data_IF_939103128721
#
_entry.id   IF_939103128721
#
_cell.length_a   1.000
_cell.length_b   1.000
_cell.length_c   1.000
_cell.angle_alpha   90.00
_cell.angle_beta   90.00
_cell.angle_gamma   90.00
#
_symmetry.space_group_name_H-M   'P 1'
#
loop_
_entity.id
_entity.type
_entity.pdbx_description
1 polymer ?
#
# COMPACT_ATOMS: atom_id res chain seq x y z
N UNK A 1 -6.43 17.11 -31.10
CA UNK A 1 -6.04 15.42 -31.11
C UNK A 1 -6.57 15.15 -32.20
N UNK A 2 -5.63 13.66 -32.24
CA UNK A 2 -6.10 13.21 -33.75
C UNK A 2 -6.75 11.76 -33.98
N UNK A 3 -7.22 10.68 -35.09
CA UNK A 3 -7.64 10.18 -34.58
C UNK A 3 -6.68 8.54 -34.63
N UNK A 4 -6.79 8.08 -33.66
CA UNK A 4 -5.54 6.94 -33.42
C UNK A 4 -5.69 5.92 -34.28
N UNK A 5 -6.45 5.77 -35.52
CA UNK A 5 -6.31 4.50 -36.44
C UNK A 5 -5.93 5.15 -37.76
N UNK A 6 -6.21 6.15 -37.91
CA UNK A 6 -5.94 7.18 -39.61
C UNK A 6 -5.37 8.11 -39.47
N UNK A 7 -5.23 8.91 -38.17
CA UNK A 7 -4.54 9.73 -38.45
C UNK A 7 -5.65 11.63 -38.58
N UNK A 8 -6.67 11.21 -38.70
CA UNK A 8 -7.39 12.40 -39.14
C UNK A 8 -7.51 13.69 -37.80
N UNK A 9 -7.64 14.26 -38.58
CA UNK A 9 -7.92 15.58 -37.50
C UNK A 9 -8.89 16.08 -36.54
N UNK A 10 -9.08 16.71 -36.03
CA UNK A 10 -9.65 16.95 -34.82
C UNK A 10 -11.89 17.19 -35.66
N UNK A 11 -11.99 17.62 -36.38
CA UNK A 11 -12.63 18.45 -37.36
C UNK A 11 -13.87 16.66 -37.70
N UNK A 12 -12.84 16.08 -38.11
CA UNK A 12 -13.37 14.78 -38.44
C UNK A 12 -13.69 13.15 -37.27
N UNK A 13 -13.52 14.05 -36.02
CA UNK A 13 -13.84 13.32 -34.93
C UNK A 13 -15.22 14.04 -33.95
N UNK A 14 -16.21 12.96 -34.03
CA UNK A 14 -17.27 13.67 -33.66
C UNK A 14 -17.67 12.58 -32.06
N UNK A 15 -18.23 13.55 -31.13
CA UNK A 15 -18.38 12.98 -29.47
C UNK A 15 -19.79 12.06 -29.58
N UNK A 16 -19.61 10.84 -29.38
CA UNK A 16 -21.19 10.32 -29.42
C UNK A 16 -22.04 9.90 -28.06
N UNK A 17 -20.98 9.60 -27.24
CA UNK A 17 -21.33 9.98 -25.68
C UNK A 17 -20.24 10.33 -25.03
N UNK A 18 -20.48 11.45 -23.73
CA UNK A 18 -20.00 11.76 -22.51
C UNK A 18 -20.91 11.35 -21.23
N UNK A 19 -19.88 11.13 -20.60
CA UNK A 19 -20.56 11.04 -18.92
C UNK A 19 -19.15 11.26 -18.06
N UNK A 20 -20.09 11.59 -16.96
CA UNK A 20 -18.30 11.78 -15.80
C UNK A 20 -18.00 10.72 -14.90
N UNK A 21 -17.16 10.54 -14.54
CA UNK A 21 -16.06 9.21 -13.88
C UNK A 21 -15.54 9.41 -12.89
N UNK A 22 -14.83 8.79 -12.44
CA UNK A 22 -14.30 9.09 -11.18
C UNK A 22 -14.60 9.91 -9.90
N UNK A 23 -15.66 10.04 -9.68
CA UNK A 23 -16.56 11.21 -9.04
C UNK A 23 -16.72 12.28 -9.26
N UNK A 24 -16.19 12.58 -10.49
CA UNK A 24 -16.98 13.61 -11.29
C UNK A 24 -15.68 14.25 -11.49
N UNK A 25 -14.48 13.83 -11.32
CA UNK A 25 -13.03 14.27 -11.53
C UNK A 25 -13.00 14.09 -12.77
N UNK A 26 -13.07 13.23 -13.80
CA UNK A 26 -12.77 12.81 -15.16
C UNK A 26 -14.10 13.00 -15.57
N UNK A 27 -13.77 13.64 -17.29
CA UNK A 27 -14.96 13.12 -18.14
C UNK A 27 -14.70 11.51 -19.33
N UNK A 28 -15.26 11.19 -19.36
CA UNK A 28 -15.27 10.09 -20.17
C UNK A 28 -16.01 10.25 -21.71
N UNK A 29 -15.26 10.31 -22.80
CA UNK A 29 -15.70 10.58 -23.64
C UNK A 29 -15.52 9.45 -24.95
N UNK A 30 -16.85 9.11 -25.56
CA UNK A 30 -16.87 8.22 -26.54
C UNK A 30 -16.54 8.66 -28.02
N UNK A 31 -15.88 8.44 -28.84
CA UNK A 31 -15.72 9.50 -29.74
C UNK A 31 -15.99 8.34 -31.41
N UNK A 32 -15.76 8.89 -32.05
CA UNK A 32 -16.40 8.15 -33.90
C UNK A 32 -15.78 8.79 -34.57
N UNK A 33 -14.92 8.53 -35.68
CA UNK A 33 -13.95 9.00 -36.40
C UNK A 33 -14.82 9.02 -37.72
N UNK A 34 -14.97 10.04 -38.63
CA UNK A 34 -16.06 9.92 -39.60
C UNK A 34 -15.36 9.62 -41.08
N UNK A 35 -13.80 9.79 -40.61
CA UNK A 35 -13.13 9.04 -42.23
C UNK A 35 -13.04 7.26 -41.82
N UNK A 36 -12.26 6.82 -40.94
CA UNK A 36 -12.36 5.41 -40.85
C UNK A 36 -13.53 4.79 -40.04
N UNK A 37 -14.43 5.66 -39.79
CA UNK A 37 -15.69 4.79 -38.50
C UNK A 37 -15.53 4.08 -37.63
N UNK A 38 -14.20 4.59 -36.97
CA UNK A 38 -14.04 3.83 -35.99
C UNK A 38 -14.15 4.32 -34.61
N UNK A 39 -14.57 3.79 -33.71
CA UNK A 39 -14.61 4.76 -32.36
C UNK A 39 -13.30 3.89 -31.18
N UNK A 40 -13.55 5.42 -30.39
CA UNK A 40 -12.35 4.81 -29.41
C UNK A 40 -12.90 5.74 -28.13
N UNK A 41 -12.22 5.93 -26.84
CA UNK A 41 -12.53 6.31 -26.01
C UNK A 41 -11.50 7.78 -25.41
N UNK A 42 -11.88 8.74 -24.93
CA UNK A 42 -10.86 9.44 -24.47
C UNK A 42 -11.25 9.81 -23.12
N UNK A 43 -10.22 10.14 -22.46
CA UNK A 43 -10.41 10.82 -21.02
C UNK A 43 -10.00 12.34 -20.50
N UNK A 44 -10.92 12.90 -20.54
CA UNK A 44 -10.35 14.31 -19.86
C UNK A 44 -10.60 14.68 -18.56
N UNK A 45 -9.28 14.58 -17.90
CA UNK A 45 -9.19 14.83 -16.40
C UNK A 45 -8.58 16.61 -16.06
N UNK A 46 -9.06 16.97 -15.08
CA UNK A 46 -8.40 17.82 -14.55
C UNK A 46 -6.71 18.00 -14.68
N UNK A 47 -6.51 18.30 -14.89
CA UNK A 47 -4.34 18.17 -14.34
C UNK A 47 -4.86 19.64 -13.18
N UNK A 48 -4.87 18.67 -12.22
CA UNK A 48 -3.97 19.13 -10.92
C UNK A 48 -2.97 19.44 -11.16
N UNK A 49 -2.46 21.16 -10.97
CA UNK A 49 -1.10 21.31 -11.38
C UNK A 49 -0.41 21.36 -9.79
N UNK A 50 -1.03 20.38 -8.61
CA UNK A 50 0.42 20.63 -7.66
C UNK A 50 1.52 19.70 -8.16
N UNK A 51 2.34 20.70 -8.33
CA UNK A 51 4.26 20.45 -8.94
C UNK A 51 4.55 19.95 -7.33
N UNK A 52 4.03 18.99 -6.29
CA UNK A 52 4.48 18.14 -4.89
C UNK A 52 5.39 17.91 -5.58
N UNK A 53 6.84 18.08 -4.83
CA UNK A 53 7.95 17.67 -5.04
C UNK A 53 8.04 16.48 -3.68
N UNK A 54 9.04 15.79 -3.59
CA UNK A 54 9.37 14.32 -2.90
C UNK A 54 11.03 14.90 -2.82
N UNK A 55 10.87 14.68 -1.01
CA UNK A 55 12.16 14.98 -0.36
C UNK A 55 12.88 13.42 -0.15
N UNK A 56 13.65 12.75 -1.36
CA UNK A 56 14.24 11.90 -0.43
C UNK A 56 15.10 11.37 0.83
N UNK A 57 15.56 10.24 1.25
CA UNK A 57 16.50 9.86 2.40
C UNK A 57 17.83 10.95 2.01
N UNK A 58 18.20 11.30 1.11
CA UNK A 58 19.42 11.64 0.77
C UNK A 58 19.67 13.27 0.49
N UNK A 59 18.16 13.85 0.81
CA UNK A 59 17.66 15.35 0.76
C UNK A 59 17.74 15.37 -0.55
N UNK A 60 17.44 14.45 -2.01
CA UNK A 60 17.41 15.38 -3.28
C UNK A 60 15.95 15.27 -3.48
N UNK A 61 15.77 16.47 -4.03
CA UNK A 61 14.29 16.69 -4.52
C UNK A 61 13.57 16.23 -5.85
N UNK A 62 12.48 15.36 -6.04
CA UNK A 62 12.45 15.01 -7.22
C UNK A 62 10.93 15.20 -7.19
N UNK A 63 10.40 15.31 -8.47
CA UNK A 63 8.71 15.59 -8.86
C UNK A 63 8.01 14.25 -8.05
N UNK A 64 7.17 14.45 -7.67
CA UNK A 64 6.09 13.20 -7.52
C UNK A 64 5.85 13.20 -8.46
N UNK A 65 5.44 11.08 -8.31
CA UNK A 65 4.86 10.42 -9.07
C UNK A 65 3.98 9.45 -8.89
N UNK A 66 3.23 9.19 -9.03
CA UNK A 66 1.90 8.57 -8.75
C UNK A 66 2.21 6.98 -9.25
N UNK A 67 2.84 7.37 -10.12
CA UNK A 67 3.21 5.88 -11.14
C UNK A 67 4.17 4.91 -10.48
N UNK A 68 5.16 5.29 -9.75
CA UNK A 68 5.83 4.94 -8.60
C UNK A 68 5.64 3.99 -7.66
N UNK A 69 4.42 4.69 -7.17
CA UNK A 69 3.76 3.82 -5.94
C UNK A 69 3.15 2.97 -6.51
N UNK A 70 2.49 2.94 -7.37
CA UNK A 70 1.73 1.91 -7.85
C UNK A 70 2.75 0.64 -8.30
N UNK A 71 3.76 1.03 -9.45
CA UNK A 71 4.48 -0.03 -9.37
C UNK A 71 5.22 -0.61 -7.90
N UNK A 72 5.75 -0.05 -6.92
CA UNK A 72 5.91 -0.84 -5.60
C UNK A 72 4.99 -1.69 -5.63
N UNK A 73 3.64 -1.05 -5.34
CA UNK A 73 2.60 -2.24 -4.91
C UNK A 73 2.06 -3.48 -6.02
N UNK A 74 2.48 -3.37 -7.30
CA UNK A 74 2.26 -3.97 -7.98
C UNK A 74 3.67 -5.31 -7.84
N UNK A 75 4.51 -4.83 -7.94
CA UNK A 75 5.47 -5.18 -7.31
C UNK A 75 5.46 -6.19 -5.93
N UNK A 76 5.04 -5.33 -4.59
CA UNK A 76 4.58 -6.06 -3.59
C UNK A 76 3.48 -7.13 -3.43
N UNK A 77 2.48 -6.76 -4.17
CA UNK A 77 1.41 -7.80 -4.34
C UNK A 77 1.21 -8.69 -5.78
N UNK A 78 2.52 -9.07 -6.19
CA UNK A 78 2.78 -10.04 -7.36
C UNK A 78 2.68 -11.37 -6.68
N UNK A 79 1.56 -11.78 -7.39
CA UNK A 79 1.10 -13.51 -7.19
C UNK A 79 0.36 -13.29 -5.66
N UNK A 80 -0.46 -12.34 -5.42
CA UNK A 80 -1.41 -12.26 -4.58
C UNK A 80 -3.26 -12.39 -4.81
N UNK A 81 -4.08 -12.50 -4.59
CA UNK A 81 -5.44 -12.36 -4.84
C UNK A 81 -5.53 -11.02 -4.77
N UNK A 82 -4.92 -9.97 -5.31
CA UNK A 82 -5.43 -8.46 -5.06
C UNK A 82 -5.37 -8.12 -6.69
N UNK A 83 -6.51 -7.21 -6.57
CA UNK A 83 -7.17 -6.69 -7.98
C UNK A 83 -6.43 -5.89 -7.92
N UNK A 84 -6.39 -5.28 -9.07
CA UNK A 84 -5.47 -3.74 -9.40
C UNK A 84 -6.14 -2.13 -9.02
N UNK A 85 -7.67 -2.85 -8.93
CA UNK A 85 -8.91 -1.61 -8.32
C UNK A 85 -8.18 -1.09 -7.06
N UNK A 86 -8.24 -2.40 -6.24
CA UNK A 86 -8.00 -1.95 -4.67
C UNK A 86 -6.28 -1.62 -4.75
N UNK A 87 -5.21 -1.83 -5.75
CA UNK A 87 -4.68 -0.97 -5.49
C UNK A 87 -4.42 1.07 -6.22
N UNK A 88 -5.30 0.62 -6.94
CA UNK A 88 -5.89 2.29 -7.57
C UNK A 88 -6.05 2.70 -6.21
N UNK A 89 -6.93 2.14 -5.67
CA UNK A 89 -7.03 2.74 -4.50
C UNK A 89 -6.76 3.34 -3.37
N UNK A 90 -5.71 2.69 -3.15
CA UNK A 90 -4.50 2.82 -2.38
C UNK A 90 -3.98 3.82 -2.78
N UNK A 91 -3.47 4.31 -4.09
CA UNK A 91 -2.70 5.37 -4.92
C UNK A 91 -3.46 6.37 -4.60
N UNK A 92 -5.06 6.41 -4.30
CA UNK A 92 -5.92 7.96 -4.59
C UNK A 92 -5.77 8.06 -3.22
N UNK A 93 -6.05 7.20 -2.51
CA UNK A 93 -6.30 7.44 -0.56
C UNK A 93 -4.49 7.78 -0.41
N UNK A 94 -3.87 7.50 -0.34
CA UNK A 94 -2.38 8.11 0.02
C UNK A 94 -2.34 9.90 -0.97
N UNK A 95 -2.86 9.72 -2.01
CA UNK A 95 -2.62 11.21 -2.99
C UNK A 95 -3.46 11.62 -2.15
N UNK A 96 -4.69 11.59 -1.60
CA UNK A 96 -5.76 12.76 -0.78
C UNK A 96 -5.25 13.27 0.30
N UNK A 97 -4.29 11.86 1.11
CA UNK A 97 -3.75 12.42 2.36
C UNK A 97 -2.81 12.79 2.38
N UNK A 98 -2.05 13.08 1.27
CA UNK A 98 -0.85 13.84 0.72
C UNK A 98 -1.00 15.25 0.63
N UNK A 99 -2.51 15.62 -0.11
CA UNK A 99 -2.65 16.68 -0.36
C UNK A 99 -2.99 17.35 0.89
N UNK A 100 -3.91 16.48 1.57
CA UNK A 100 -4.78 17.14 2.77
C UNK A 100 -2.94 17.81 3.99
N UNK A 101 -2.52 17.20 3.84
CA UNK A 101 -1.02 17.28 4.98
C UNK A 101 -0.29 18.18 4.58
N UNK A 102 0.01 18.90 3.34
CA UNK A 102 1.62 18.87 2.42
C UNK A 102 1.20 19.61 1.47
N UNK A 103 1.59 20.82 1.11
CA UNK A 103 1.25 22.26 -0.45
C UNK A 103 2.10 21.25 -1.37
N UNK A 104 3.22 21.87 -0.87
CA UNK A 104 4.65 21.41 -1.86
C UNK A 104 5.44 20.57 -1.69
N UNK A 105 5.78 19.97 -0.79
CA UNK A 105 6.79 19.09 -0.49
C UNK A 105 6.40 18.27 0.81
N UNK A 106 6.86 17.18 0.07
CA UNK A 106 6.16 15.66 1.14
C UNK A 106 7.57 15.09 1.19
N UNK A 107 7.65 14.34 2.48
CA UNK A 107 9.02 13.35 2.76
C UNK A 107 8.86 12.07 2.34
N UNK A 108 9.77 11.27 1.05
CA UNK A 108 9.37 10.12 1.00
C UNK A 108 8.85 8.93 1.89
N UNK A 109 9.73 9.42 3.05
CA UNK A 109 8.66 8.24 4.81
C UNK A 109 8.02 8.24 4.87
N UNK A 110 7.27 10.04 4.61
CA UNK A 110 5.73 10.41 4.89
C UNK A 110 5.05 8.97 3.73
N UNK A 111 4.99 9.00 2.27
CA UNK A 111 5.02 8.45 1.33
C UNK A 111 4.72 6.56 1.55
N UNK A 112 5.81 6.65 1.99
CA UNK A 112 6.26 5.31 2.58
C UNK A 112 5.27 4.52 3.62
N UNK A 113 4.90 5.70 4.69
CA UNK A 113 4.37 5.05 5.83
C UNK A 113 2.98 5.10 5.53
N UNK A 114 2.29 5.83 5.01
CA UNK A 114 1.41 5.88 4.21
C UNK A 114 0.60 4.45 3.34
N UNK A 115 1.40 4.53 2.19
CA UNK A 115 1.26 2.91 1.35
C UNK A 115 1.28 1.89 2.39
N UNK A 116 2.25 2.15 3.13
CA UNK A 116 2.63 0.61 4.54
C UNK A 116 1.28 0.16 5.29
N UNK A 117 0.37 1.33 5.61
CA UNK A 117 -0.01 1.14 6.93
C UNK A 117 -1.46 0.56 5.97
N UNK A 118 -2.02 1.10 4.49
CA UNK A 118 -3.20 0.25 3.85
C UNK A 118 -2.49 -0.50 3.51
N UNK A 119 -1.94 -0.66 2.64
CA UNK A 119 -0.99 -2.16 2.27
C UNK A 119 -1.38 -3.21 3.31
N UNK A 120 -1.16 -3.19 5.27
CA UNK A 120 -1.07 -3.83 6.01
C UNK A 120 -2.32 -4.36 6.43
N UNK A 121 -3.33 -3.31 5.89
CA UNK A 121 -4.86 -4.12 6.13
C UNK A 121 -5.29 -4.63 4.85
N UNK A 122 -4.84 -4.17 4.19
CA UNK A 122 -4.87 -4.94 2.40
C UNK A 122 -4.88 -6.93 2.54
N UNK A 123 -3.51 -6.94 2.98
CA UNK A 123 -2.46 -8.04 2.69
C UNK A 123 -1.01 -8.39 2.98
N UNK A 124 -1.34 -8.68 4.56
CA UNK A 124 -0.30 -8.78 5.38
C UNK A 124 1.39 -9.05 4.83
N UNK A 125 1.14 -10.08 3.64
CA UNK A 125 2.19 -10.97 3.08
C UNK A 125 3.07 -9.75 2.31
N UNK A 126 2.09 -8.57 1.33
CA UNK A 126 2.54 -7.55 0.62
C UNK A 126 2.97 -6.92 1.22
N UNK A 127 2.38 -6.49 2.46
CA UNK A 127 2.76 -5.61 3.36
C UNK A 127 4.21 -5.81 4.13
N UNK A 128 4.94 -7.01 4.23
CA UNK A 128 6.22 -7.38 4.67
C UNK A 128 6.76 -7.33 3.08
N UNK A 129 6.91 -7.88 2.39
CA UNK A 129 7.49 -7.39 1.19
C UNK A 129 7.18 -5.88 0.91
N UNK A 130 6.46 -5.44 0.94
CA UNK A 130 6.55 -3.56 0.50
C UNK A 130 7.40 -3.21 1.49
N UNK A 131 7.44 -3.74 2.91
CA UNK A 131 8.49 -3.10 3.79
C UNK A 131 9.59 -3.40 3.71
N UNK A 132 10.18 -4.54 3.48
CA UNK A 132 11.47 -4.87 3.30
C UNK A 132 12.52 -4.44 2.02
N UNK A 133 11.88 -3.76 1.42
CA UNK A 133 12.18 -3.40 0.03
C UNK A 133 12.36 -2.08 0.69
N UNK A 134 11.39 -1.45 1.46
CA UNK A 134 10.93 0.47 1.54
C UNK A 134 12.00 0.34 2.78
N UNK A 135 12.10 -0.29 3.86
CA UNK A 135 12.73 0.29 5.67
C UNK A 135 14.32 -0.71 5.26
N UNK A 136 14.61 -1.13 4.27
CA UNK A 136 15.55 -1.38 3.65
C UNK A 136 16.18 -2.67 4.84
N UNK A 137 15.54 -3.42 5.63
CA UNK A 137 16.21 -4.34 6.41
C UNK A 137 17.37 -4.89 5.87
N UNK A 138 18.49 -4.80 6.89
CA UNK A 138 19.75 -5.04 6.82
C UNK A 138 20.23 -6.71 7.19
N UNK A 139 18.97 -7.02 8.20
CA UNK A 139 19.22 -8.70 8.64
C UNK A 139 17.77 -9.45 8.34
N UNK A 140 18.08 -10.82 8.61
CA UNK A 140 17.05 -11.20 8.30
C UNK A 140 15.95 -11.64 9.68
N UNK A 141 16.87 -11.01 11.07
CA UNK A 141 16.05 -10.72 12.44
C UNK A 141 15.49 -9.59 12.34
N UNK A 142 15.35 -8.44 11.72
CA UNK A 142 14.57 -7.39 11.13
C UNK A 142 13.58 -7.62 10.49
N UNK A 143 13.70 -8.04 9.81
CA UNK A 143 12.16 -9.11 8.67
C UNK A 143 11.79 -9.73 9.67
N UNK A 144 11.93 -10.74 10.46
CA UNK A 144 11.40 -11.73 11.52
C UNK A 144 10.81 -10.75 12.50
N UNK A 145 11.17 -9.88 12.86
CA UNK A 145 10.77 -8.86 13.98
C UNK A 145 9.66 -8.63 13.12
N UNK A 146 9.76 -7.85 12.31
CA UNK A 146 8.56 -7.03 11.52
C UNK A 146 7.25 -8.13 11.08
N UNK A 147 7.54 -9.24 10.69
CA UNK A 147 6.89 -10.67 10.63
C UNK A 147 5.67 -10.44 11.84
N UNK A 148 6.35 -10.92 12.80
CA UNK A 148 6.14 -11.44 14.18
C UNK A 148 5.34 -9.52 14.30
N UNK A 149 5.80 -8.56 14.31
CA UNK A 149 4.72 -7.52 14.61
C UNK A 149 3.52 -7.15 13.99
N UNK A 150 3.02 -7.85 12.83
CA UNK A 150 2.17 -7.97 12.07
C UNK A 150 0.86 -8.87 12.40
N UNK A 151 1.92 -10.20 13.29
CA UNK A 151 1.07 -10.98 12.87
C UNK A 151 0.32 -11.15 15.19
N UNK A 152 0.82 -10.26 15.49
CA UNK A 152 0.98 -9.75 17.33
C UNK A 152 -0.18 -9.06 16.96
N UNK A 153 0.02 -7.86 15.80
CA UNK A 153 -1.29 -6.88 15.92
C UNK A 153 -2.77 -7.46 15.47
N UNK A 154 -3.04 -8.67 14.75
CA UNK A 154 -3.91 -9.43 14.49
C UNK A 154 -4.79 -9.99 15.58
N UNK A 155 -3.78 -10.59 16.78
CA UNK A 155 -4.78 -11.02 18.22
C UNK A 155 -4.93 -10.32 18.86
N UNK A 156 -5.10 -8.46 18.25
CA UNK A 156 -5.60 -7.71 19.30
C UNK A 156 -7.22 -6.86 18.47
N UNK A 157 -6.73 -7.42 16.85
CA UNK A 157 -8.18 -6.65 16.18
C UNK A 157 -9.37 -7.36 16.21
N UNK A 158 -10.01 -8.44 16.94
CA UNK A 158 -11.00 -8.75 16.83
C UNK A 158 -12.09 -8.51 17.46
N UNK A 159 -13.32 -7.64 16.77
CA UNK A 159 -14.16 -7.30 17.19
C UNK A 159 -14.88 -7.83 18.06
N UNK A 160 -15.20 -7.62 19.18
CA UNK A 160 -16.24 -8.46 20.09
C UNK A 160 -15.45 -9.61 21.14
N UNK A 161 -14.12 -10.19 20.68
CA UNK A 161 -13.57 -11.03 21.40
C UNK A 161 -12.43 -9.81 23.21
N UNK A 162 -13.61 -9.94 23.99
CA UNK A 162 -13.33 -9.94 25.33
C UNK A 162 -11.80 -10.54 25.93
N UNK A 163 -10.93 -9.75 26.20
CA UNK A 163 -9.82 -10.24 27.00
C UNK A 163 -10.31 -11.63 27.74
N UNK A 164 -10.26 -12.84 28.00
CA UNK A 164 -10.29 -14.27 28.21
C UNK A 164 -8.75 -14.21 29.01
N UNK A 165 -7.96 -14.02 28.53
CA UNK A 165 -7.09 -14.67 29.16
C UNK A 165 -5.77 -13.47 29.39
N UNK A 166 -5.89 -12.65 30.69
CA UNK A 166 -4.57 -12.61 31.38
C UNK A 166 -3.75 -12.88 31.15
N UNK A 167 -2.20 -12.85 30.69
CA UNK A 167 -1.35 -13.65 30.69
C UNK A 167 -1.02 -13.37 32.44
N UNK A 168 -1.31 -14.55 33.10
CA UNK A 168 -1.16 -14.73 34.55
C UNK A 168 0.76 -15.18 34.25
N UNK A 169 1.48 -15.14 34.57
CA UNK A 169 3.03 -15.25 34.42
C UNK A 169 2.66 -16.72 34.60
N UNK A 170 2.70 -17.54 34.42
CA UNK A 170 3.16 -18.97 35.40
C UNK A 170 4.22 -18.80 36.38
N UNK A 171 4.31 -18.68 37.43
CA UNK A 171 5.25 -18.85 38.40
C UNK A 171 6.03 -20.05 38.24
N UNK A 172 7.29 -19.68 38.28
CA UNK A 172 8.81 -20.11 38.34
C UNK A 172 8.52 -21.26 39.17
N UNK A 173 8.63 -22.66 38.57
CA UNK A 173 8.80 -23.91 39.37
C UNK A 173 10.31 -23.26 40.36
N UNK A 174 10.43 -22.92 41.46
CA UNK A 174 11.37 -23.13 42.33
C UNK A 174 11.99 -24.35 42.00
N UNK A 175 12.65 -24.62 41.72
CA UNK A 175 13.69 -26.39 41.94
C UNK A 175 13.72 -25.90 42.99
N UNK A 176 12.95 -26.93 44.19
CA UNK A 176 13.46 -27.31 45.54
C UNK A 176 14.64 -28.06 45.93
N UNK A 177 15.50 -27.85 46.76
CA UNK A 177 16.55 -28.23 47.11
C UNK A 177 16.46 -30.10 47.08
N UNK A 178 17.15 -30.68 46.42
CA UNK A 178 18.10 -32.20 46.26
C UNK A 178 18.82 -31.96 47.37
N UNK A 179 18.35 -32.82 49.04
CA UNK A 179 18.91 -33.24 49.69
C UNK A 179 18.21 -34.39 50.68
N UNK A 180 18.42 -35.42 50.28
CA UNK A 180 18.04 -36.81 51.09
C UNK A 180 19.07 -38.05 50.75
N UNK A 181 20.24 -37.95 51.29
CA UNK A 181 21.25 -39.25 51.46
C UNK A 181 20.70 -40.32 52.46
N UNK A 182 20.83 -41.48 52.29
CA UNK A 182 20.46 -42.53 52.64
C UNK A 182 21.63 -43.24 53.75
N UNK A 183 21.21 -43.04 55.26
CA UNK A 183 22.33 -43.26 55.80
C UNK A 183 22.26 -44.75 55.94
N UNK A 184 23.31 -45.27 55.82
CA UNK A 184 23.88 -46.62 56.13
C UNK A 184 23.89 -46.95 57.36
N UNK A 185 22.94 -48.18 57.74
CA UNK A 185 23.18 -48.82 59.27
C UNK A 185 23.72 -50.36 58.93
N UNK A 186 25.16 -50.30 59.70
CA UNK A 186 25.39 -51.00 60.42
C UNK A 186 24.49 -52.18 61.38
N UNK A 187 24.67 -53.51 60.76
CA UNK A 187 24.94 -54.82 61.57
C UNK A 187 24.83 -55.84 60.79
#
# INVERSE_FOLDING_TARGET
MRCPFCNAEKDSLKVIDSRTCEGGRAIRRRRECTKCEKRFTTYERIEENIRLVVIKKDGSRVPYNRNKILKGLESACYKRPIQDEDLLRIVDEVEEEIHKTHDKEVPSSVIGELVTEKLRRLDQVAYVRFASVYRQFKTLEELVREARAVIDAQHYDIPGQGRLFIDAALPRREDGPADAQPKQGAD
#
